data_IF_941180978880
#
_entry.id   IF_941180978880
#
_cell.length_a   1.000
_cell.length_b   1.000
_cell.length_c   1.000
_cell.angle_alpha   90.00
_cell.angle_beta   90.00
_cell.angle_gamma   90.00
#
_symmetry.space_group_name_H-M   'P 1'
#
loop_
_entity.id
_entity.type
_entity.pdbx_description
1 polymer ?
#
# COMPACT_ATOMS: atom_id res chain seq x y z
N UNK A 1 -18.19 -44.73 -48.55
CA UNK A 1 -17.41 -43.61 -47.52
C UNK A 1 -18.45 -43.26 -46.61
N UNK A 2 -17.36 -43.42 -44.86
CA UNK A 2 -17.99 -43.16 -43.95
C UNK A 2 -17.66 -42.09 -43.50
N UNK A 3 -18.35 -40.86 -42.64
CA UNK A 3 -17.74 -39.75 -41.99
C UNK A 3 -16.11 -39.68 -41.21
N UNK A 4 -15.51 -39.34 -41.15
CA UNK A 4 -14.66 -38.85 -40.00
C UNK A 4 -14.99 -38.32 -38.96
N UNK A 5 -14.37 -39.31 -37.95
CA UNK A 5 -14.89 -38.80 -36.33
C UNK A 5 -13.42 -38.35 -36.23
N UNK A 6 -13.71 -36.83 -35.80
CA UNK A 6 -12.46 -36.16 -35.05
C UNK A 6 -12.69 -36.47 -33.19
N UNK A 7 -11.57 -37.21 -33.21
CA UNK A 7 -11.48 -37.25 -31.39
C UNK A 7 -10.83 -36.07 -30.74
N UNK A 8 -11.40 -35.45 -29.85
CA UNK A 8 -10.88 -34.60 -29.40
C UNK A 8 -9.66 -34.65 -29.12
N UNK A 9 -8.69 -33.70 -28.98
CA UNK A 9 -7.57 -33.97 -28.11
C UNK A 9 -7.68 -33.19 -26.86
N UNK A 10 -6.71 -34.00 -25.81
CA UNK A 10 -6.67 -34.01 -24.37
C UNK A 10 -6.02 -32.57 -24.55
N UNK A 11 -6.86 -31.56 -23.59
CA UNK A 11 -6.24 -30.02 -23.24
C UNK A 11 -5.26 -30.10 -22.25
N UNK A 12 -3.88 -30.11 -22.56
CA UNK A 12 -2.69 -30.03 -21.75
C UNK A 12 -2.23 -29.08 -20.88
N UNK A 13 -2.93 -29.11 -19.89
CA UNK A 13 -3.33 -27.84 -18.48
C UNK A 13 -1.40 -27.62 -17.66
N UNK A 14 -0.63 -26.99 -18.86
CA UNK A 14 0.79 -26.72 -18.00
C UNK A 14 0.89 -25.58 -17.42
N UNK A 15 -0.18 -25.60 -15.92
CA UNK A 15 0.02 -25.05 -14.76
C UNK A 15 1.14 -26.36 -13.87
N UNK A 16 2.33 -25.91 -14.26
CA UNK A 16 3.35 -26.82 -13.65
C UNK A 16 4.18 -25.81 -12.68
N UNK A 17 3.72 -25.64 -10.96
CA UNK A 17 4.38 -25.03 -10.23
C UNK A 17 5.61 -25.30 -10.21
N UNK A 18 6.87 -25.16 -10.85
CA UNK A 18 8.14 -25.82 -10.86
C UNK A 18 9.08 -25.20 -9.23
N UNK A 19 8.95 -26.16 -8.78
CA UNK A 19 9.81 -26.14 -7.24
C UNK A 19 10.96 -26.13 -7.55
N UNK A 20 11.82 -25.20 -7.60
CA UNK A 20 13.24 -24.77 -7.83
C UNK A 20 13.75 -24.37 -6.31
N UNK A 21 13.43 -25.31 -5.46
CA UNK A 21 14.34 -26.10 -4.18
C UNK A 21 15.89 -25.75 -5.07
N UNK A 22 16.60 -25.29 -4.98
CA UNK A 22 17.88 -25.35 -4.96
C UNK A 22 18.71 -24.02 -4.78
N UNK A 23 19.79 -24.27 -3.70
CA UNK A 23 20.28 -23.54 -2.73
C UNK A 23 20.56 -22.10 -2.90
N UNK A 24 20.29 -21.63 -1.22
CA UNK A 24 20.33 -20.56 -0.50
C UNK A 24 21.07 -20.90 0.92
N UNK A 25 22.20 -20.94 0.54
CA UNK A 25 23.15 -20.87 2.02
C UNK A 25 23.37 -19.48 2.17
N UNK A 26 22.55 -19.06 3.66
CA UNK A 26 22.92 -18.08 4.23
C UNK A 26 23.61 -16.73 4.06
N UNK A 27 22.47 -15.79 3.79
CA UNK A 27 22.55 -14.86 4.18
C UNK A 27 21.21 -14.72 5.63
N UNK A 28 21.74 -14.53 6.72
CA UNK A 28 20.83 -13.98 7.89
C UNK A 28 20.19 -12.79 8.31
N UNK A 29 18.94 -12.66 8.24
CA UNK A 29 18.61 -11.46 8.49
C UNK A 29 18.67 -11.39 10.36
N UNK A 30 18.22 -10.26 10.57
CA UNK A 30 18.39 -10.12 12.28
C UNK A 30 16.82 -9.68 12.24
N UNK A 31 16.66 -9.79 13.47
CA UNK A 31 15.49 -8.88 14.12
C UNK A 31 15.72 -8.13 15.18
N UNK A 32 14.91 -6.87 14.96
CA UNK A 32 14.88 -5.42 15.82
C UNK A 32 14.14 -5.16 16.40
N UNK A 33 14.39 -4.97 17.79
CA UNK A 33 12.82 -4.24 18.71
C UNK A 33 12.45 -2.45 18.28
N UNK A 34 11.30 -2.32 18.26
CA UNK A 34 11.19 -1.31 18.68
C UNK A 34 11.26 -0.27 19.79
N UNK A 35 12.29 -0.70 20.92
CA UNK A 35 13.34 0.36 21.30
C UNK A 35 14.31 0.17 20.66
N UNK A 36 15.17 -0.63 19.63
CA UNK A 36 16.55 -0.36 19.33
C UNK A 36 16.36 0.59 17.88
N UNK A 37 15.28 0.33 17.55
CA UNK A 37 14.96 1.12 16.22
C UNK A 37 14.94 2.73 16.60
N UNK A 38 14.14 2.95 17.54
CA UNK A 38 13.47 4.25 17.90
C UNK A 38 15.18 4.83 18.16
N UNK A 39 16.28 4.21 19.36
CA UNK A 39 17.33 4.89 19.70
C UNK A 39 18.67 4.79 17.93
N UNK A 40 18.01 4.12 17.20
CA UNK A 40 18.97 4.30 15.96
C UNK A 40 18.35 5.63 15.27
N UNK A 41 17.02 5.53 15.37
CA UNK A 41 16.39 7.23 14.71
C UNK A 41 17.05 8.15 15.27
N UNK A 42 16.52 8.28 16.32
CA UNK A 42 16.69 9.57 17.93
C UNK A 42 18.23 9.70 17.67
N UNK A 43 19.49 8.60 17.61
CA UNK A 43 20.59 8.51 18.24
C UNK A 43 21.81 9.32 16.78
N UNK A 44 20.85 10.12 15.73
CA UNK A 44 21.88 10.78 14.49
C UNK A 44 22.60 11.74 14.93
N UNK A 45 24.34 10.73 14.63
CA UNK A 45 25.30 11.78 14.67
C UNK A 45 26.34 11.70 15.69
N UNK A 46 26.02 10.87 16.80
CA UNK A 46 27.66 10.56 17.71
C UNK A 46 28.19 9.49 17.87
N UNK A 47 28.96 9.06 16.95
CA UNK A 47 30.28 7.80 17.20
C UNK A 47 29.39 6.51 16.02
N UNK A 48 30.13 6.15 14.99
CA UNK A 48 30.41 5.24 14.22
C UNK A 48 29.14 3.97 13.85
N UNK A 49 28.43 4.62 14.29
CA UNK A 49 26.49 4.14 13.90
C UNK A 49 26.55 4.07 12.25
N UNK A 50 25.87 2.28 12.08
CA UNK A 50 25.73 2.26 10.96
C UNK A 50 24.75 3.25 9.86
N UNK A 51 25.08 3.04 8.85
CA UNK A 51 23.57 4.18 8.38
C UNK A 51 22.70 2.64 8.46
N UNK A 52 21.45 3.65 8.53
CA UNK A 52 20.40 2.89 8.50
C UNK A 52 19.36 3.20 7.29
N UNK A 53 18.76 2.57 6.98
CA UNK A 53 17.48 2.50 6.02
C UNK A 53 16.26 1.93 6.14
N UNK A 54 15.27 2.69 6.53
CA UNK A 54 14.47 1.73 6.62
C UNK A 54 13.19 2.04 5.68
N UNK A 55 12.59 1.00 5.64
CA UNK A 55 11.63 0.20 4.20
C UNK A 55 10.20 -0.20 4.66
N UNK A 56 8.97 0.73 4.16
CA UNK A 56 8.11 -0.01 4.73
C UNK A 56 7.13 -0.81 3.29
N UNK A 57 6.53 -2.08 3.73
CA UNK A 57 6.67 -2.91 2.62
C UNK A 57 5.50 -3.04 2.55
N UNK A 58 4.69 -2.19 2.99
CA UNK A 58 2.99 -1.76 3.22
C UNK A 58 2.17 -1.30 2.02
N UNK A 59 0.97 -1.76 2.24
CA UNK A 59 0.63 -0.86 1.07
C UNK A 59 0.35 1.07 0.92
N UNK A 60 0.61 1.40 -0.29
CA UNK A 60 0.80 2.66 -0.52
C UNK A 60 0.20 3.34 0.34
N UNK A 61 -1.21 3.22 0.29
CA UNK A 61 -2.40 3.78 1.20
C UNK A 61 -1.82 3.83 2.81
N UNK A 62 -1.54 2.37 3.31
CA UNK A 62 -1.35 2.67 4.73
C UNK A 62 -0.01 3.25 4.88
N UNK A 63 1.40 3.35 3.93
CA UNK A 63 2.33 4.31 4.19
C UNK A 63 2.00 5.71 4.04
N UNK A 64 1.17 6.48 3.30
CA UNK A 64 0.48 7.50 3.18
C UNK A 64 0.09 7.54 4.55
N UNK A 65 -0.94 7.05 5.11
CA UNK A 65 -1.72 7.37 6.32
C UNK A 65 -0.96 7.17 7.49
N UNK A 66 0.12 6.56 7.60
CA UNK A 66 0.89 6.87 9.00
C UNK A 66 2.09 5.79 8.91
N UNK A 67 3.50 6.56 8.65
CA UNK A 67 4.89 5.60 8.31
C UNK A 67 5.66 5.56 9.40
N UNK A 68 7.05 5.33 9.72
CA UNK A 68 7.90 5.60 10.46
C UNK A 68 8.88 6.32 9.52
N UNK A 69 9.35 7.61 10.49
CA UNK A 69 10.04 8.92 9.74
C UNK A 69 11.15 8.48 8.92
N UNK A 70 11.56 9.19 7.57
CA UNK A 70 12.41 8.60 7.05
C UNK A 70 12.40 7.24 6.06
N UNK A 71 11.28 6.61 6.56
CA UNK A 71 10.61 5.13 5.70
C UNK A 71 10.67 5.50 4.04
N UNK A 72 11.05 4.73 2.74
CA UNK A 72 10.92 4.20 2.00
C UNK A 72 9.73 3.56 1.95
N UNK A 73 9.09 3.94 0.88
CA UNK A 73 7.59 2.46 0.30
C UNK A 73 8.37 1.99 -0.65
N UNK A 74 8.18 0.61 -0.73
CA UNK A 74 8.39 -0.40 -2.08
C UNK A 74 6.70 -0.96 -2.19
N UNK A 75 6.65 -1.21 -3.32
CA UNK A 75 5.05 -1.37 -3.95
C UNK A 75 5.45 -2.47 -4.91
N UNK A 76 4.91 -3.70 -3.64
CA UNK A 76 5.16 -4.84 -3.88
C UNK A 76 4.36 -5.51 -4.36
N UNK A 77 2.54 -4.73 -4.78
CA UNK A 77 1.73 -5.02 -5.39
C UNK A 77 1.37 -5.29 -7.04
N UNK A 78 0.29 -5.79 -7.36
CA UNK A 78 0.25 -5.62 -8.87
C UNK A 78 1.00 -6.23 -9.97
N UNK A 79 1.34 -5.52 -11.19
CA UNK A 79 2.53 -5.65 -12.16
C UNK A 79 3.55 -5.63 -11.30
N UNK A 80 4.11 -4.77 -10.51
CA UNK A 80 5.23 -4.99 -9.60
C UNK A 80 5.74 -6.05 -9.53
N UNK A 81 5.43 -6.57 -8.28
CA UNK A 81 5.69 -7.86 -7.99
C UNK A 81 5.40 -9.03 -9.09
N UNK A 82 4.62 -8.95 -9.63
CA UNK A 82 4.87 -9.70 -11.11
C UNK A 82 5.84 -9.84 -11.92
N UNK A 83 6.27 -8.17 -11.80
CA UNK A 83 7.68 -8.38 -12.89
C UNK A 83 9.13 -8.72 -11.68
N UNK A 84 9.01 -8.55 -10.55
CA UNK A 84 10.20 -8.91 -9.41
C UNK A 84 10.30 -10.43 -9.32
N UNK A 85 8.95 -10.59 -9.31
CA UNK A 85 9.09 -12.51 -9.59
C UNK A 85 9.64 -13.36 -10.39
N UNK A 86 9.55 -12.42 -11.83
CA UNK A 86 10.01 -13.24 -12.97
C UNK A 86 11.52 -12.50 -13.36
N UNK A 87 12.11 -11.53 -12.25
CA UNK A 87 13.27 -10.81 -12.61
C UNK A 87 13.43 -9.95 -13.67
N UNK A 88 12.17 -9.49 -14.32
CA UNK A 88 11.56 -8.38 -14.85
C UNK A 88 12.21 -6.99 -14.57
N UNK A 89 12.55 -6.91 -12.88
CA UNK A 89 12.97 -5.75 -12.19
C UNK A 89 13.38 -5.94 -11.01
N UNK A 90 13.67 -4.70 -10.68
CA UNK A 90 14.25 -4.69 -9.61
C UNK A 90 13.68 -4.30 -8.19
N UNK A 91 14.61 -4.40 -7.16
CA UNK A 91 13.71 -3.85 -5.97
C UNK A 91 13.57 -1.97 -5.78
N UNK A 92 14.59 -1.54 -6.30
CA UNK A 92 14.45 0.01 -6.70
C UNK A 92 13.90 0.71 -7.62
N UNK A 93 13.29 -0.61 -8.96
CA UNK A 93 12.03 -0.28 -9.80
C UNK A 93 10.96 0.07 -9.12
N UNK A 94 10.43 -0.72 -7.80
CA UNK A 94 9.69 -0.84 -7.09
C UNK A 94 8.96 0.45 -6.23
N UNK A 95 10.30 1.18 -5.95
CA UNK A 95 10.22 2.56 -5.06
C UNK A 95 9.35 3.79 -5.29
N UNK A 96 8.51 3.93 -4.22
CA UNK A 96 7.46 4.61 -5.14
C UNK A 96 7.69 6.32 -5.20
N UNK A 97 8.94 6.68 -4.65
CA UNK A 97 9.49 8.28 -4.99
C UNK A 97 10.66 8.42 -5.39
N UNK A 98 10.93 9.30 -5.94
CA UNK A 98 12.74 9.36 -6.83
C UNK A 98 13.20 9.78 -5.57
N UNK A 99 13.51 10.30 -4.79
CA UNK A 99 13.94 10.38 -3.48
C UNK A 99 14.08 9.63 -2.72
N UNK A 100 13.19 8.73 -2.82
CA UNK A 100 13.57 6.80 -2.08
C UNK A 100 14.20 6.14 -2.89
N UNK A 101 14.08 6.29 -4.02
CA UNK A 101 15.00 5.57 -5.36
C UNK A 101 16.26 5.87 -5.10
N UNK A 102 16.90 6.98 -4.74
CA UNK A 102 18.27 7.47 -4.88
C UNK A 102 18.62 7.33 -3.38
N UNK A 103 18.00 7.61 -1.80
CA UNK A 103 18.55 7.06 -0.94
C UNK A 103 18.53 5.44 -0.51
N UNK A 104 17.78 4.31 -1.41
CA UNK A 104 18.43 2.79 -1.70
C UNK A 104 19.21 2.67 -2.55
N UNK A 105 19.71 3.60 -3.53
CA UNK A 105 20.90 3.67 -4.18
C UNK A 105 22.18 3.56 -3.64
N UNK A 106 22.00 5.22 -2.88
CA UNK A 106 22.97 5.34 -2.08
C UNK A 106 23.83 4.25 -1.07
N UNK A 107 22.65 3.72 -0.16
CA UNK A 107 22.68 2.54 0.39
C UNK A 107 24.21 1.29 0.45
N UNK A 108 25.31 1.55 0.44
CA UNK A 108 26.09 0.88 0.18
C UNK A 108 26.15 -0.47 1.25
N UNK A 109 27.22 -0.88 0.97
CA UNK A 109 27.30 -2.23 2.04
C UNK A 109 27.21 -1.70 3.62
N UNK A 110 27.47 -0.69 3.98
CA UNK A 110 27.62 -0.68 5.13
C UNK A 110 26.16 -0.12 5.67
N UNK A 111 25.08 -0.07 4.59
CA UNK A 111 24.10 0.03 5.39
C UNK A 111 23.04 -0.84 5.51
N UNK A 112 22.14 -1.00 6.90
CA UNK A 112 21.73 -1.83 7.15
C UNK A 112 20.24 -1.05 7.11
N UNK A 113 19.33 -2.32 6.38
CA UNK A 113 18.29 -2.07 5.67
C UNK A 113 17.37 -2.46 6.65
N UNK A 114 16.43 -1.64 7.43
CA UNK A 114 15.58 -2.09 8.67
C UNK A 114 14.30 -2.05 7.83
N UNK A 115 13.83 -3.53 7.63
CA UNK A 115 12.57 -3.71 6.75
C UNK A 115 11.22 -3.64 7.50
N UNK A 116 9.91 -3.43 7.14
CA UNK A 116 8.74 -4.04 8.09
C UNK A 116 7.42 -3.59 7.82
N UNK A 117 6.29 -4.13 8.10
CA UNK A 117 4.90 -4.21 7.49
C UNK A 117 3.95 -3.78 8.87
N UNK A 118 3.19 -4.64 8.82
CA UNK A 118 1.92 -3.85 9.64
C UNK A 118 2.11 -4.68 11.17
N UNK A 119 2.66 -5.94 10.60
CA UNK A 119 2.71 -6.82 12.54
C UNK A 119 3.11 -7.98 12.27
N UNK A 120 4.22 -8.16 11.13
CA UNK A 120 5.14 -8.98 11.11
C UNK A 120 6.07 -9.48 12.29
N UNK A 121 6.80 -9.89 12.87
CA UNK A 121 7.45 -10.93 14.14
C UNK A 121 8.69 -11.55 13.47
N UNK A 122 8.27 -12.87 12.79
CA UNK A 122 8.91 -13.70 12.14
C UNK A 122 8.81 -13.43 10.80
N UNK A 123 9.10 -13.15 9.36
CA UNK A 123 9.34 -13.39 8.50
C UNK A 123 9.94 -15.15 8.04
N UNK A 124 10.29 -15.65 8.62
CA UNK A 124 10.28 -17.11 8.24
C UNK A 124 9.13 -18.18 8.12
N UNK A 125 7.67 -17.48 8.81
CA UNK A 125 7.04 -18.26 8.60
C UNK A 125 5.83 -18.04 8.00
N UNK A 126 6.34 -17.62 6.21
CA UNK A 126 6.16 -16.44 5.21
C UNK A 126 5.44 -17.58 4.32
N UNK A 127 4.08 -17.30 3.49
CA UNK A 127 3.66 -17.46 2.57
C UNK A 127 4.48 -16.52 1.52
N UNK A 128 5.18 -17.22 0.39
CA UNK A 128 6.03 -16.04 -0.53
C UNK A 128 5.03 -15.12 -1.31
N UNK A 129 3.69 -14.89 -0.90
CA UNK A 129 3.16 -14.11 -1.25
C UNK A 129 2.98 -12.63 -0.55
N UNK A 130 3.68 -12.84 0.57
CA UNK A 130 3.53 -10.99 1.36
C UNK A 130 4.52 -10.26 1.23
N UNK A 131 4.22 -8.83 0.63
CA UNK A 131 5.06 -7.96 0.11
C UNK A 131 6.82 -7.65 1.16
N UNK A 132 6.61 -7.75 2.00
CA UNK A 132 8.01 -7.97 3.15
C UNK A 132 8.62 -8.88 2.54
N UNK A 133 8.19 -10.25 2.61
CA UNK A 133 8.92 -11.36 1.73
C UNK A 133 9.50 -11.81 0.94
N UNK A 134 8.62 -10.87 -0.15
CA UNK A 134 9.60 -10.49 -1.45
C UNK A 134 10.64 -9.61 -1.46
N UNK A 135 10.20 -8.26 -0.48
CA UNK A 135 11.99 -7.32 -0.13
C UNK A 135 13.17 -8.01 0.58
N UNK A 136 12.30 -8.94 1.66
CA UNK A 136 13.61 -9.60 2.50
C UNK A 136 14.07 -10.48 1.46
N UNK A 137 13.80 -11.19 0.19
CA UNK A 137 14.40 -12.40 -0.50
C UNK A 137 15.09 -11.60 -1.46
N UNK A 138 14.80 -10.64 -2.16
CA UNK A 138 15.89 -9.71 -3.01
C UNK A 138 16.33 -8.67 -2.40
N UNK A 139 17.03 -8.05 -1.25
CA UNK A 139 18.11 -7.73 -0.58
C UNK A 139 18.79 -8.70 -0.02
N UNK A 140 18.65 -10.03 0.43
CA UNK A 140 19.21 -11.83 1.02
C UNK A 140 19.77 -12.07 -0.37
N UNK A 141 19.69 -12.01 -1.24
CA UNK A 141 19.91 -12.44 -2.86
C UNK A 141 21.46 -11.17 -3.48
N UNK A 142 20.97 -10.24 -3.07
CA UNK A 142 21.94 -9.06 -2.82
C UNK A 142 22.93 -8.82 -2.36
N UNK A 143 23.05 -9.87 -1.25
CA UNK A 143 23.99 -9.78 -0.17
C UNK A 143 23.96 -8.08 0.99
N UNK A 144 22.66 -7.56 1.28
CA UNK A 144 22.38 -6.68 2.09
C UNK A 144 22.45 -7.22 3.53
N UNK A 145 22.91 -6.10 4.31
CA UNK A 145 22.42 -6.30 5.86
C UNK A 145 21.38 -6.09 6.16
N UNK A 146 20.38 -6.57 6.66
CA UNK A 146 18.80 -6.63 6.99
C UNK A 146 18.40 -6.69 7.85
N UNK A 147 17.95 -5.92 8.74
CA UNK A 147 16.54 -6.63 9.85
C UNK A 147 15.53 -6.36 9.32
N UNK A 148 14.95 -6.86 10.46
CA UNK A 148 13.15 -6.94 10.33
C UNK A 148 12.26 -6.48 11.99
N UNK A 149 11.75 -5.41 11.52
CA UNK A 149 11.14 -4.72 12.81
C UNK A 149 10.06 -5.80 13.39
N UNK A 150 10.41 -6.17 14.66
CA UNK A 150 9.13 -7.24 15.31
C UNK A 150 7.76 -6.02 15.79
N UNK A 151 7.04 -6.94 15.29
CA UNK A 151 5.81 -6.77 15.43
C UNK A 151 5.39 -5.80 14.61
N UNK A 152 6.41 -5.16 13.62
CA UNK A 152 5.68 -3.91 12.34
C UNK A 152 5.31 -2.61 12.62
N UNK A 153 5.02 -2.00 12.05
CA UNK A 153 4.49 -0.68 12.58
C UNK A 153 3.48 -0.86 13.55
N UNK A 154 3.01 -1.55 13.94
CA UNK A 154 1.68 -1.27 15.21
C UNK A 154 2.55 -1.77 16.26
N UNK A 155 3.27 -2.03 16.45
CA UNK A 155 3.99 -2.80 17.57
C UNK A 155 4.87 -1.20 17.99
N UNK A 156 5.43 -0.68 16.87
CA UNK A 156 6.10 0.30 17.00
C UNK A 156 5.90 1.64 17.40
N UNK A 157 4.01 2.17 16.92
CA UNK A 157 3.94 3.32 17.18
C UNK A 157 2.93 3.24 18.60
N UNK A 158 3.10 2.39 19.26
CA UNK A 158 2.75 1.89 20.55
C UNK A 158 3.44 3.24 21.37
N UNK A 159 4.70 3.10 20.97
CA UNK A 159 5.56 3.57 22.58
C UNK A 159 6.13 4.85 21.65
N UNK A 160 6.45 4.66 20.20
CA UNK A 160 7.03 5.49 19.36
C UNK A 160 6.56 6.52 18.28
N UNK A 161 4.82 6.76 18.82
CA UNK A 161 4.17 7.32 17.66
C UNK A 161 4.91 9.26 17.16
N UNK A 162 5.54 9.78 18.29
CA UNK A 162 6.46 10.55 17.35
C UNK A 162 7.72 10.39 16.46
N UNK A 163 7.83 9.21 16.68
CA UNK A 163 8.70 9.29 15.72
C UNK A 163 8.29 8.42 14.40
N UNK A 164 6.90 8.38 13.75
CA UNK A 164 5.74 8.60 12.86
C UNK A 164 6.24 9.61 11.91
N UNK A 165 5.94 9.77 10.39
CA UNK A 165 5.49 10.92 9.66
C UNK A 165 3.84 10.12 9.37
N UNK A 166 2.76 11.76 9.44
CA UNK A 166 1.73 11.62 9.00
C UNK A 166 1.04 11.02 10.35
N UNK A 167 1.62 10.97 11.42
CA UNK A 167 1.04 10.52 12.71
C UNK A 167 0.01 11.90 12.58
N UNK A 168 -1.53 12.06 13.27
CA UNK A 168 -2.79 12.83 13.60
C UNK A 168 -1.82 13.42 15.03
N UNK A 169 -1.77 14.71 14.71
CA UNK A 169 -1.23 15.65 15.64
C UNK A 169 -2.09 15.69 16.80
N UNK A 170 -1.93 14.85 18.14
CA UNK A 170 -2.46 15.19 18.97
C UNK A 170 -2.68 16.56 19.67
N UNK A 171 -3.11 17.52 18.58
CA UNK A 171 -3.05 18.62 19.94
C UNK A 171 -3.94 18.33 20.90
N UNK A 172 -3.53 17.97 22.12
CA UNK A 172 -4.18 18.29 23.46
C UNK A 172 -4.60 19.42 23.87
N UNK A 173 -5.77 19.72 23.56
CA UNK A 173 -6.62 21.04 23.37
C UNK A 173 -7.41 21.13 22.39
N UNK A 174 -8.45 21.18 23.13
CA UNK A 174 -10.26 21.57 22.41
C UNK A 174 -11.23 20.48 22.59
N UNK A 175 -11.24 20.46 23.97
CA UNK A 175 -12.87 19.93 24.37
C UNK A 175 -13.91 20.83 23.94
N UNK A 176 -14.76 21.19 22.61
CA UNK A 176 -16.09 21.39 21.97
C UNK A 176 -16.26 21.00 20.69
N UNK A 177 -15.95 19.75 20.47
CA UNK A 177 -16.84 18.69 19.36
C UNK A 177 -17.70 17.75 20.19
N UNK A 178 -19.05 17.55 19.34
CA UNK A 178 -19.85 16.93 20.06
C UNK A 178 -19.44 15.25 19.77
N UNK A 179 -19.76 14.80 20.77
CA UNK A 179 -19.74 13.01 20.45
C UNK A 179 -20.37 12.58 18.67
N UNK A 180 -19.70 12.15 18.63
CA UNK A 180 -20.06 11.70 17.04
C UNK A 180 -20.77 10.06 17.52
N UNK A 181 -21.89 9.96 16.57
CA UNK A 181 -22.72 9.10 17.54
C UNK A 181 -22.08 7.82 16.86
N UNK A 182 -22.07 7.24 17.86
CA UNK A 182 -21.32 5.49 18.35
C UNK A 182 -22.64 4.92 17.10
N UNK A 183 -21.83 4.19 16.10
CA UNK A 183 -22.63 3.61 15.55
C UNK A 183 -22.65 2.20 16.35
N UNK A 184 -23.61 1.46 16.47
CA UNK A 184 -24.19 0.43 16.91
C UNK A 184 -23.90 -0.75 16.50
N UNK A 185 -22.75 -1.69 17.28
CA UNK A 185 -23.33 -3.39 17.08
C UNK A 185 -24.20 -3.10 16.61
N UNK A 186 -24.68 -4.00 15.81
CA UNK A 186 -25.79 -5.07 15.84
C UNK A 186 -26.48 -4.90 14.24
N UNK A 187 -25.73 -5.81 13.36
CA UNK A 187 -26.92 -6.24 11.86
C UNK A 187 -25.56 -7.39 11.70
N UNK A 188 -25.80 -8.60 11.89
CA UNK A 188 -24.92 -9.23 10.65
C UNK A 188 -25.67 -10.14 9.28
N UNK A 189 -24.54 -9.69 8.33
CA UNK A 189 -24.78 -10.55 6.85
C UNK A 189 -24.49 -9.30 5.59
N UNK A 190 -24.43 -8.10 5.87
CA UNK A 190 -23.64 -7.37 5.02
C UNK A 190 -21.79 -7.09 4.43
N UNK A 191 -21.48 -7.32 3.98
CA UNK A 191 -20.38 -7.22 3.72
C UNK A 191 -20.13 -5.33 3.00
N UNK A 192 -19.81 -4.87 4.72
CA UNK A 192 -19.48 -3.60 4.85
C UNK A 192 -17.78 -3.63 3.65
N UNK A 193 -18.37 -2.54 2.87
CA UNK A 193 -17.43 -1.71 1.78
C UNK A 193 -16.41 -1.22 3.09
N UNK A 194 -15.38 -0.97 2.47
CA UNK A 194 -14.42 0.03 3.28
C UNK A 194 -14.62 1.21 3.22
N UNK A 195 -14.59 2.20 4.77
CA UNK A 195 -15.32 3.25 4.72
C UNK A 195 -14.61 4.21 4.04
N UNK A 196 -15.37 5.23 3.40
CA UNK A 196 -14.40 6.74 2.89
C UNK A 196 -13.37 7.07 3.32
N UNK A 197 -12.24 7.05 2.97
CA UNK A 197 -11.06 7.18 3.47
C UNK A 197 -10.15 8.84 2.67
N UNK A 198 -9.75 9.24 3.67
CA UNK A 198 -8.98 10.77 3.39
C UNK A 198 -7.32 10.27 2.44
N UNK A 199 -7.41 10.37 1.65
CA UNK A 199 -6.23 10.40 1.02
C UNK A 199 -4.93 11.23 1.03
N UNK A 200 -5.47 12.44 0.49
CA UNK A 200 -4.89 13.92 1.35
C UNK A 200 -5.86 14.77 2.27
N UNK A 201 -5.34 15.85 2.78
CA UNK A 201 -6.48 16.97 3.31
C UNK A 201 -7.52 17.36 2.23
N UNK A 202 -8.70 16.89 1.66
CA UNK A 202 -9.71 17.63 0.61
C UNK A 202 -9.70 16.61 -0.65
N UNK A 203 -8.86 15.57 -0.30
CA UNK A 203 -9.18 14.55 -1.01
C UNK A 203 -9.76 13.00 -0.57
N UNK A 204 -10.62 12.61 -0.72
CA UNK A 204 -11.30 11.44 -0.71
C UNK A 204 -11.28 10.26 -1.37
N UNK A 205 -11.39 8.96 -0.61
CA UNK A 205 -11.46 7.88 -1.57
C UNK A 205 -12.53 7.03 -1.07
N UNK A 206 -13.83 6.79 -1.49
CA UNK A 206 -14.92 6.15 -1.10
C UNK A 206 -15.61 5.11 -1.97
N UNK A 207 -16.62 4.08 -1.38
CA UNK A 207 -16.88 3.04 -2.03
C UNK A 207 -18.28 3.22 -2.82
N UNK A 208 -18.96 3.00 -3.63
CA UNK A 208 -20.60 3.04 -3.32
C UNK A 208 -21.63 3.57 -2.23
N UNK A 209 -21.53 2.74 -1.38
CA UNK A 209 -21.85 3.28 -0.19
C UNK A 209 -21.72 4.96 0.33
N UNK A 210 -20.50 4.87 0.30
CA UNK A 210 -20.62 6.69 0.12
C UNK A 210 -20.60 7.49 -0.49
N UNK A 211 -20.68 6.75 -1.40
CA UNK A 211 -21.22 7.39 -3.02
C UNK A 211 -22.85 7.74 -2.62
N UNK A 212 -23.42 7.14 -2.07
CA UNK A 212 -24.91 7.43 -1.81
C UNK A 212 -24.96 8.02 -0.59
N UNK A 213 -24.34 8.80 -0.02
CA UNK A 213 -24.43 8.87 1.61
C UNK A 213 -24.23 10.90 1.47
N UNK A 214 -25.58 11.41 1.55
CA UNK A 214 -25.90 12.59 1.11
C UNK A 214 -25.02 13.32 2.66
N UNK A 215 -25.16 12.38 3.49
CA UNK A 215 -25.29 13.58 4.99
C UNK A 215 -23.77 13.58 4.98
N UNK A 216 -22.69 12.43 4.40
CA UNK A 216 -21.09 12.27 4.95
C UNK A 216 -20.73 13.45 3.98
N UNK A 217 -21.41 13.34 2.33
CA UNK A 217 -20.84 14.18 1.37
C UNK A 217 -20.92 16.14 2.00
N UNK A 218 -22.20 16.28 2.99
CA UNK A 218 -22.14 17.57 3.33
C UNK A 218 -21.35 17.65 4.93
N UNK A 219 -21.57 17.10 5.25
CA UNK A 219 -20.09 16.68 6.76
C UNK A 219 -18.93 16.77 6.26
N UNK A 220 -18.59 16.31 4.97
CA UNK A 220 -17.07 16.66 4.47
C UNK A 220 -16.87 17.67 3.15
N UNK A 221 -18.11 18.52 3.61
CA UNK A 221 -17.96 19.44 2.90
C UNK A 221 -17.53 19.35 0.95
N UNK A 222 -18.13 17.93 0.84
CA UNK A 222 -17.38 17.55 -0.65
C UNK A 222 -18.24 18.19 -1.93
N UNK A 223 -17.42 19.13 -2.71
CA UNK A 223 -18.42 19.55 -3.51
C UNK A 223 -17.95 18.95 -5.64
N UNK A 224 -16.82 18.11 -5.26
CA UNK A 224 -16.56 17.55 -6.74
C UNK A 224 -16.70 16.54 -6.39
N UNK A 225 -17.36 15.41 -6.88
CA UNK A 225 -17.35 13.98 -7.00
C UNK A 225 -16.48 13.33 -8.21
N UNK A 226 -16.10 12.68 -8.77
CA UNK A 226 -15.21 11.91 -9.86
C UNK A 226 -15.51 10.05 -9.48
N UNK A 227 -16.34 9.65 -10.45
CA UNK A 227 -17.14 8.44 -10.51
C UNK A 227 -16.10 7.65 -11.57
N UNK A 228 -15.53 6.53 -11.11
CA UNK A 228 -14.37 5.76 -11.97
C UNK A 228 -15.53 4.70 -12.51
N UNK A 229 -16.43 4.02 -12.05
CA UNK A 229 -16.95 3.15 -12.30
C UNK A 229 -18.05 2.86 -13.31
N UNK A 230 -18.80 2.04 -13.97
CA UNK A 230 -19.87 1.94 -14.93
C UNK A 230 -21.31 1.52 -14.46
N UNK A 231 -20.99 0.99 -13.22
CA UNK A 231 -21.96 0.29 -11.83
C UNK A 231 -22.15 1.25 -11.01
N UNK A 232 -21.35 2.30 -10.55
CA UNK A 232 -22.41 3.18 -9.72
C UNK A 232 -22.84 4.20 -10.35
N UNK A 233 -24.32 4.18 -9.71
CA UNK A 233 -24.73 5.42 -10.95
C UNK A 233 -24.64 7.08 -9.96
N UNK A 234 -25.04 8.15 -10.23
CA UNK A 234 -24.99 9.32 -10.01
C UNK A 234 -26.15 9.54 -9.15
N UNK A 235 -25.91 9.48 -7.97
CA UNK A 235 -27.02 9.27 -6.30
C UNK A 235 -27.55 10.88 -6.13
N UNK A 236 -26.18 11.81 -6.77
CA UNK A 236 -26.67 13.72 -6.43
C UNK A 236 -27.11 14.09 -7.63
N UNK A 237 -27.39 13.24 -8.63
CA UNK A 237 -28.28 14.33 -9.95
C UNK A 237 -29.14 15.86 -9.50
N UNK A 238 -29.92 15.47 -8.28
CA UNK A 238 -30.59 16.56 -7.90
C UNK A 238 -30.35 17.46 -7.10
N UNK A 239 -28.96 17.27 -7.05
CA UNK A 239 -28.23 18.71 -6.20
C UNK A 239 -26.93 19.24 -7.26
N UNK A 240 -27.38 20.55 -7.34
CA UNK A 240 -26.83 21.54 -8.12
C UNK A 240 -25.79 22.39 -8.08
N UNK A 241 -25.30 21.96 -6.72
CA UNK A 241 -23.85 22.72 -5.41
C UNK A 241 -23.27 21.77 -6.29
N UNK A 242 -23.31 20.45 -6.62
CA UNK A 242 -22.24 19.49 -6.51
C UNK A 242 -21.74 19.26 -8.35
N UNK A 243 -20.53 19.21 -8.02
CA UNK A 243 -20.06 19.22 -10.11
C UNK A 243 -19.57 17.61 -9.73
N UNK A 244 -20.72 16.95 -10.49
CA UNK A 244 -20.23 15.51 -10.47
C UNK A 244 -19.79 15.04 -11.89
N UNK A 245 -19.12 13.94 -11.80
CA UNK A 245 -18.23 13.37 -13.04
C UNK A 245 -18.33 11.99 -12.86
N UNK A 246 -18.78 11.48 -14.16
CA UNK A 246 -18.75 10.12 -14.22
C UNK A 246 -17.92 9.78 -15.55
N UNK A 247 -16.76 8.87 -15.62
CA UNK A 247 -15.93 8.14 -16.25
C UNK A 247 -15.95 6.62 -16.38
N UNK A 248 -16.64 6.02 -17.18
CA UNK A 248 -16.98 4.34 -16.98
C UNK A 248 -15.80 3.92 -17.83
N UNK A 249 -14.84 3.47 -16.48
CA UNK A 249 -13.51 2.41 -16.49
C UNK A 249 -13.92 1.15 -16.28
N UNK A 250 -13.46 0.42 -17.07
CA UNK A 250 -13.72 -1.01 -16.83
C UNK A 250 -12.13 -1.59 -15.93
N UNK A 251 -11.79 -1.87 -14.82
CA UNK A 251 -10.81 -2.25 -14.43
C UNK A 251 -10.14 -3.82 -14.60
N UNK A 252 -10.68 -4.05 -16.18
CA UNK A 252 -10.21 -4.80 -17.32
C UNK A 252 -8.70 -4.98 -17.90
N UNK A 253 -7.96 -5.89 -17.84
CA UNK A 253 -6.66 -6.01 -18.40
C UNK A 253 -6.99 -5.56 -20.31
N UNK A 254 -7.97 -5.85 -20.20
CA UNK A 254 -8.44 -5.58 -22.04
C UNK A 254 -8.40 -3.73 -22.35
N UNK A 255 -8.81 -3.29 -21.30
CA UNK A 255 -8.87 -2.06 -21.53
C UNK A 255 -7.78 -1.16 -21.25
N UNK A 256 -8.07 -0.12 -22.08
CA UNK A 256 -6.97 1.21 -22.01
C UNK A 256 -7.08 2.11 -20.89
N UNK A 257 -6.67 2.08 -19.43
CA UNK A 257 -7.74 3.50 -18.70
C UNK A 257 -6.57 4.77 -19.08
N UNK A 258 -5.82 4.71 -20.09
CA UNK A 258 -4.99 5.50 -19.84
C UNK A 258 -5.22 6.85 -20.75
N UNK A 259 -6.58 6.40 -21.75
CA UNK A 259 -7.74 7.42 -22.88
C UNK A 259 -8.15 8.14 -22.09
N UNK A 260 -8.59 7.77 -20.25
CA UNK A 260 -9.56 8.48 -19.44
C UNK A 260 -8.73 9.62 -18.66
N UNK A 261 -7.24 9.59 -19.24
CA UNK A 261 -6.56 10.12 -18.12
C UNK A 261 -6.50 11.68 -18.46
N UNK A 262 -6.68 11.94 -19.63
CA UNK A 262 -7.06 13.52 -19.67
C UNK A 262 -8.08 14.08 -19.14
N UNK A 263 -8.95 13.59 -19.45
CA UNK A 263 -10.96 13.82 -19.06
C UNK A 263 -10.62 13.81 -17.28
N UNK A 264 -10.30 12.59 -16.73
CA UNK A 264 -9.90 12.44 -14.82
C UNK A 264 -9.37 14.01 -14.83
N UNK A 265 -8.36 14.01 -15.20
CA UNK A 265 -7.06 15.36 -14.67
C UNK A 265 -7.94 16.94 -14.97
N UNK A 266 -8.48 16.67 -16.56
CA UNK A 266 -9.40 18.43 -16.45
C UNK A 266 -10.32 18.46 -15.19
N UNK A 267 -11.09 17.40 -15.02
CA UNK A 267 -11.82 17.85 -14.20
C UNK A 267 -11.53 18.15 -12.56
N UNK A 268 -10.20 16.84 -12.09
CA UNK A 268 -9.74 17.45 -10.99
C UNK A 268 -9.15 18.95 -11.18
N UNK A 269 -8.26 19.39 -12.44
CA UNK A 269 -8.10 20.69 -12.21
C UNK A 269 -8.92 21.70 -12.12
N UNK A 270 -10.31 21.13 -11.80
CA UNK A 270 -11.44 22.26 -11.57
C UNK A 270 -11.35 22.78 -10.01
N UNK A 271 -11.15 21.50 -9.23
CA UNK A 271 -10.93 21.57 -8.06
C UNK A 271 -9.97 22.41 -7.34
N UNK A 272 -8.34 22.84 -8.17
CA UNK A 272 -7.73 23.21 -7.17
C UNK A 272 -7.60 25.38 -7.99
#
# INVERSE_FOLDING_TARGET
>A
MPPLLLVPRPAESKFGCMNRSSDMSSGKWKSVSSTELAQSIDGGGAGNSAEILIVDCRSLVAFNGLHIRGAIHVNCTGIGRKRLSQGKAKLKDLISSAEGKEKFIRGGVGTTFVIYDELSSDPEDCNPCRPICLVLQNLLKEGRNISVLKGGLKEFCRDYQNLCENAPVNHCDLADFPPSPTTCDSCPGRPQGTPVTAILPFLYLGNEEGAADEALIDRLSIKYILNLTPRCPNFFSHRSDLNYRQIKVNDSNQEDIAQHFDEAIQFIGKCL
#
